data_IF_749434128341
#
_entry.id   IF_749434128341
#
_cell.length_a   1.000
_cell.length_b   1.000
_cell.length_c   1.000
_cell.angle_alpha   90.00
_cell.angle_beta   90.00
_cell.angle_gamma   90.00
#
_symmetry.space_group_name_H-M   'P 1'
#
loop_
_entity.id
_entity.type
_entity.pdbx_description
1 polymer ?
#
# COMPACT_ATOMS: atom_id res chain seq x y z
N UNK A 1 35.84 56.84 -39.19
CA UNK A 1 34.68 56.28 -39.44
C UNK A 1 34.85 54.64 -39.96
N UNK A 2 34.88 54.09 -38.50
CA UNK A 2 34.79 52.60 -38.32
C UNK A 2 34.23 52.26 -37.40
N UNK A 3 34.10 52.37 -36.14
CA UNK A 3 33.10 51.32 -35.48
C UNK A 3 31.65 51.40 -34.98
N UNK A 4 31.07 52.69 -35.90
CA UNK A 4 29.22 52.12 -35.99
C UNK A 4 29.42 51.09 -37.02
N UNK A 5 29.97 51.30 -38.24
CA UNK A 5 30.29 50.50 -39.34
C UNK A 5 30.13 48.48 -39.00
N UNK A 6 31.32 48.60 -37.90
CA UNK A 6 31.72 47.00 -37.65
C UNK A 6 30.28 47.03 -36.33
N UNK A 7 29.83 47.84 -35.76
CA UNK A 7 28.55 47.49 -35.02
C UNK A 7 27.28 47.01 -35.50
N UNK A 8 26.84 47.65 -36.75
CA UNK A 8 25.75 47.03 -37.52
C UNK A 8 26.04 45.91 -38.06
N UNK A 9 26.64 45.69 -38.68
CA UNK A 9 27.29 44.16 -39.65
C UNK A 9 27.41 43.27 -37.97
N UNK A 10 27.76 43.64 -37.11
CA UNK A 10 27.46 42.25 -35.53
C UNK A 10 26.40 42.41 -35.26
N UNK A 11 25.56 43.49 -35.37
CA UNK A 11 23.98 43.36 -35.08
C UNK A 11 23.06 42.32 -36.13
N UNK A 12 23.21 42.68 -37.34
CA UNK A 12 22.80 42.28 -38.90
C UNK A 12 23.15 40.87 -38.26
N UNK A 13 24.25 40.05 -38.11
CA UNK A 13 24.79 38.70 -37.93
C UNK A 13 23.94 38.00 -36.98
N UNK A 14 24.04 38.77 -35.61
CA UNK A 14 23.18 38.13 -34.43
C UNK A 14 21.95 38.38 -34.98
N UNK A 15 20.80 39.43 -35.69
CA UNK A 15 19.25 39.11 -35.72
C UNK A 15 19.50 37.96 -36.95
N UNK A 16 20.19 37.71 -37.50
CA UNK A 16 20.14 36.53 -38.59
C UNK A 16 20.28 35.73 -38.09
N UNK A 17 21.21 35.44 -37.31
CA UNK A 17 21.46 33.91 -36.49
C UNK A 17 20.02 33.87 -35.45
N UNK A 18 19.63 34.59 -34.98
CA UNK A 18 18.49 34.84 -34.21
C UNK A 18 17.13 34.06 -34.87
N UNK A 19 16.65 34.64 -35.88
CA UNK A 19 15.57 34.60 -37.06
C UNK A 19 15.65 33.41 -37.33
N UNK A 20 16.88 32.40 -37.34
CA UNK A 20 17.03 31.18 -37.94
C UNK A 20 17.19 30.16 -36.52
N UNK A 21 17.99 30.48 -35.60
CA UNK A 21 17.46 29.22 -34.39
C UNK A 21 16.71 29.73 -33.38
N UNK A 22 16.02 31.24 -33.30
CA UNK A 22 14.89 31.22 -32.80
C UNK A 22 13.79 30.83 -32.45
N UNK A 23 13.65 30.01 -33.91
CA UNK A 23 11.86 29.50 -33.58
C UNK A 23 12.62 27.68 -33.38
N UNK A 24 13.97 27.29 -32.93
CA UNK A 24 14.28 26.16 -32.92
C UNK A 24 14.63 26.18 -31.45
N UNK A 25 15.12 27.04 -30.90
CA UNK A 25 15.03 27.41 -29.28
C UNK A 25 13.78 27.95 -28.83
N UNK A 26 12.75 28.43 -29.40
CA UNK A 26 11.24 28.43 -28.66
C UNK A 26 10.61 26.99 -28.87
N UNK A 27 10.87 26.33 -30.16
CA UNK A 27 10.17 24.55 -30.24
C UNK A 27 10.99 23.61 -28.72
N UNK A 28 12.02 23.88 -28.72
CA UNK A 28 12.72 23.39 -27.48
C UNK A 28 12.24 23.74 -25.94
N UNK A 29 12.11 25.01 -26.16
CA UNK A 29 11.69 25.93 -24.31
C UNK A 29 10.22 24.96 -24.10
N UNK A 30 9.81 25.10 -25.30
CA UNK A 30 8.53 24.21 -24.90
C UNK A 30 8.24 22.78 -24.86
N UNK A 31 9.05 22.32 -26.08
CA UNK A 31 9.25 20.93 -25.87
C UNK A 31 9.56 20.18 -24.97
N UNK A 32 10.48 20.68 -24.35
CA UNK A 32 11.08 20.13 -22.96
C UNK A 32 10.01 19.81 -21.82
N UNK A 33 10.00 21.10 -21.22
CA UNK A 33 8.97 21.45 -20.26
C UNK A 33 7.23 20.21 -20.66
N UNK A 34 6.78 19.98 -21.47
CA UNK A 34 5.41 18.99 -22.26
C UNK A 34 6.27 17.80 -22.15
N UNK A 35 7.55 17.70 -22.84
CA UNK A 35 7.67 16.14 -22.65
C UNK A 35 7.78 15.55 -21.09
N UNK A 36 8.52 16.59 -20.17
CA UNK A 36 8.75 16.41 -18.51
C UNK A 36 7.29 15.98 -18.21
N UNK A 37 6.49 17.18 -18.29
CA UNK A 37 5.29 16.89 -18.25
C UNK A 37 4.21 15.45 -18.36
N UNK A 38 4.63 15.32 -19.34
CA UNK A 38 4.10 14.15 -19.97
C UNK A 38 4.18 12.84 -19.33
N UNK A 39 5.80 13.05 -18.96
CA UNK A 39 6.87 11.54 -18.26
C UNK A 39 6.41 11.60 -16.93
N UNK A 40 6.18 12.33 -16.12
CA UNK A 40 5.36 12.67 -14.96
C UNK A 40 4.05 12.41 -14.72
N UNK A 41 3.24 12.76 -15.43
CA UNK A 41 1.97 11.64 -15.68
C UNK A 41 1.79 10.36 -16.02
N UNK A 42 2.89 10.31 -17.23
CA UNK A 42 2.66 9.04 -17.17
C UNK A 42 3.14 7.62 -16.03
N UNK A 43 4.53 8.23 -15.00
CA UNK A 43 5.02 7.84 -14.08
C UNK A 43 3.71 7.75 -13.33
N UNK A 44 3.05 8.62 -12.80
CA UNK A 44 1.98 8.84 -11.96
C UNK A 44 0.86 8.02 -12.36
N UNK A 45 0.43 7.67 -13.46
CA UNK A 45 -0.64 6.67 -13.84
C UNK A 45 -0.04 5.19 -13.71
N UNK A 46 0.89 4.84 -14.23
CA UNK A 46 1.54 3.81 -14.64
C UNK A 46 3.08 3.49 -13.64
N UNK A 47 2.97 4.36 -12.37
CA UNK A 47 3.97 4.35 -11.54
C UNK A 47 4.14 2.89 -10.96
N UNK A 48 4.87 2.46 -10.05
CA UNK A 48 4.43 1.53 -8.85
C UNK A 48 3.71 2.30 -7.58
N UNK A 49 2.96 1.55 -7.82
CA UNK A 49 2.42 1.93 -5.65
C UNK A 49 3.42 2.78 -4.80
N UNK A 50 3.09 4.39 -4.68
CA UNK A 50 3.91 4.47 -3.89
C UNK A 50 3.58 4.84 -2.23
N UNK A 51 2.36 4.41 -1.99
CA UNK A 51 1.61 4.67 -0.90
C UNK A 51 2.74 4.21 0.35
N UNK A 52 2.65 3.90 1.65
CA UNK A 52 2.95 3.03 2.81
C UNK A 52 1.87 2.03 2.71
N UNK A 53 2.26 0.40 3.19
CA UNK A 53 1.11 -0.27 3.21
C UNK A 53 0.37 -0.31 4.64
N UNK A 54 -0.63 -0.53 4.38
CA UNK A 54 -1.30 -0.54 5.89
C UNK A 54 -2.08 -1.92 5.98
N UNK A 55 -1.41 -2.37 7.58
CA UNK A 55 -1.83 -3.77 7.38
C UNK A 55 -3.30 -4.02 8.35
N UNK A 56 -4.10 -4.86 7.46
CA UNK A 56 -5.49 -5.15 8.49
C UNK A 56 -5.80 -6.60 8.68
N UNK A 57 -5.95 -6.75 9.95
CA UNK A 57 -6.15 -8.10 10.80
C UNK A 57 -7.61 -8.85 10.87
N UNK A 58 -7.31 -9.57 10.51
CA UNK A 58 -8.79 -10.37 10.57
C UNK A 58 -8.51 -11.88 10.93
N UNK A 59 -9.03 -12.46 12.16
CA UNK A 59 -8.89 -13.57 12.81
C UNK A 59 -10.13 -14.19 12.95
N UNK A 60 -10.13 -15.59 12.52
CA UNK A 60 -11.07 -16.20 12.66
C UNK A 60 -10.82 -17.34 13.74
N UNK A 61 -10.09 -16.95 14.47
CA UNK A 61 -9.35 -18.27 15.74
C UNK A 61 -9.91 -18.10 16.87
N UNK A 62 -10.08 -19.21 17.59
CA UNK A 62 -10.78 -19.21 18.73
C UNK A 62 -10.20 -18.81 19.89
N UNK A 63 -8.30 -18.40 19.31
CA UNK A 63 -7.43 -17.60 20.56
C UNK A 63 -7.09 -15.98 19.78
N UNK A 64 -7.14 -15.06 21.08
CA UNK A 64 -6.07 -13.74 20.93
C UNK A 64 -5.27 -13.98 19.88
N UNK A 65 -4.92 -13.22 19.05
CA UNK A 65 -3.51 -12.83 18.53
C UNK A 65 -3.04 -11.05 19.43
N UNK A 66 -1.86 -11.72 19.75
CA UNK A 66 -1.19 -10.36 20.65
C UNK A 66 -0.98 -9.60 19.80
N UNK A 67 -0.45 -10.26 18.42
CA UNK A 67 0.52 -9.29 17.34
C UNK A 67 0.72 -10.06 16.39
N UNK A 68 1.25 -9.59 15.30
CA UNK A 68 1.58 -9.95 14.30
C UNK A 68 2.64 -9.81 13.42
N UNK A 69 3.16 -10.07 12.35
CA UNK A 69 4.45 -9.01 11.62
C UNK A 69 4.34 -10.06 10.04
N UNK A 70 4.25 -9.28 9.10
CA UNK A 70 4.36 -9.64 7.71
C UNK A 70 5.55 -9.14 7.14
N UNK A 71 6.67 -9.45 6.39
CA UNK A 71 8.32 -9.58 6.39
C UNK A 71 9.05 -8.24 7.42
N UNK A 72 8.20 -8.67 8.45
CA UNK A 72 9.21 -7.26 10.33
C UNK A 72 8.22 -6.53 9.95
N UNK A 73 7.42 -6.21 9.47
CA UNK A 73 6.55 -4.77 9.53
C UNK A 73 5.41 -5.46 10.45
N UNK A 74 5.44 -4.87 11.87
CA UNK A 74 4.58 -5.08 12.64
C UNK A 74 3.21 -5.07 12.62
N UNK A 75 2.05 -5.51 12.99
CA UNK A 75 1.04 -5.52 12.84
C UNK A 75 -0.04 -5.06 14.01
N UNK A 76 -0.89 -4.98 14.10
CA UNK A 76 -2.14 -5.38 15.41
C UNK A 76 -2.24 -6.06 15.68
N UNK A 77 -3.40 -6.36 17.10
CA UNK A 77 -3.53 -7.31 17.44
C UNK A 77 -5.37 -8.22 17.40
N UNK A 78 -5.91 -8.94 17.80
CA UNK A 78 -7.05 -9.15 17.44
C UNK A 78 -7.69 -9.89 18.32
N UNK A 79 -8.90 -10.09 19.03
CA UNK A 79 -9.45 -10.71 19.38
C UNK A 79 -9.73 -11.87 19.11
N UNK A 80 -10.33 -12.72 19.72
CA UNK A 80 -11.01 -14.26 19.13
C UNK A 80 -11.89 -14.13 18.30
N UNK A 81 -11.72 -14.68 17.25
CA UNK A 81 -13.19 -14.38 16.54
C UNK A 81 -13.18 -13.00 15.75
N UNK A 82 -12.26 -12.05 15.98
CA UNK A 82 -12.03 -10.33 15.95
C UNK A 82 -11.46 -10.17 14.48
N UNK A 83 -11.39 -8.79 14.48
CA UNK A 83 -10.78 -8.02 13.27
C UNK A 83 -10.58 -6.74 13.09
N UNK A 84 -10.38 -5.92 11.90
CA UNK A 84 -10.30 -4.74 11.74
C UNK A 84 -9.72 -3.74 12.00
N UNK A 85 -9.23 -4.32 13.16
CA UNK A 85 -7.50 -3.28 13.57
C UNK A 85 -6.78 -3.29 12.27
N UNK A 86 -6.09 -1.90 12.24
CA UNK A 86 -5.32 -1.18 11.56
C UNK A 86 -3.94 -1.08 11.79
N UNK A 87 -2.78 -1.19 11.39
CA UNK A 87 -1.64 -0.83 11.33
C UNK A 87 -1.24 0.29 10.37
N UNK A 88 -0.62 0.98 9.99
CA UNK A 88 0.19 2.41 9.20
C UNK A 88 1.83 1.93 9.54
N UNK A 89 2.59 2.45 8.56
CA UNK A 89 2.47 2.73 7.02
C UNK A 89 3.72 2.01 6.83
N UNK A 90 4.23 0.88 6.42
CA UNK A 90 5.34 -0.13 6.40
C UNK A 90 5.54 0.22 5.02
N UNK A 91 6.37 -0.77 4.72
CA UNK A 91 6.72 -1.13 3.68
C UNK A 91 7.12 -3.10 3.28
N UNK A 92 6.30 -3.67 2.47
CA UNK A 92 6.45 -4.70 2.19
C UNK A 92 6.35 -5.18 0.83
N UNK A 93 7.83 -5.58 0.36
CA UNK A 93 8.26 -5.97 -0.58
C UNK A 93 8.93 -7.22 -1.15
N UNK A 94 8.62 -7.99 -2.33
CA UNK A 94 9.07 -8.76 -2.73
C UNK A 94 8.15 -9.92 -3.52
N UNK A 95 8.39 -11.60 -3.15
CA UNK A 95 7.49 -12.56 -3.93
C UNK A 95 6.55 -13.01 -2.59
N UNK A 96 7.44 -13.29 -1.59
CA UNK A 96 6.84 -14.13 -0.74
C UNK A 96 6.52 -13.16 0.84
N UNK A 97 5.60 -13.53 1.14
CA UNK A 97 5.59 -13.09 2.78
C UNK A 97 5.67 -13.99 4.00
N UNK A 98 6.36 -13.81 4.67
CA UNK A 98 6.83 -14.26 6.14
C UNK A 98 5.65 -13.34 7.06
N UNK A 99 4.84 -14.40 7.77
CA UNK A 99 3.81 -13.81 7.91
C UNK A 99 4.48 -14.59 10.01
N UNK A 100 4.75 -13.79 10.81
CA UNK A 100 4.96 -14.27 12.49
C UNK A 100 3.74 -13.64 12.98
N UNK A 101 3.11 -14.69 13.84
CA UNK A 101 1.98 -14.33 14.91
C UNK A 101 2.11 -14.37 16.32
N UNK A 102 1.88 -13.88 17.46
CA UNK A 102 1.63 -15.00 18.60
C UNK A 102 0.48 -14.89 19.01
N UNK A 103 -0.22 -16.14 19.19
CA UNK A 103 -1.04 -16.60 20.12
C UNK A 103 -1.03 -16.61 21.64
N UNK A 104 -2.33 -15.97 22.34
CA UNK A 104 -2.07 -15.61 23.47
C UNK A 104 -3.86 -16.55 23.90
N UNK A 105 -4.00 -16.84 25.03
CA UNK A 105 -4.66 -17.79 25.87
C UNK A 105 -6.15 -16.60 26.20
N UNK A 106 -7.17 -17.41 26.51
CA UNK A 106 -8.31 -16.59 27.26
C UNK A 106 -7.90 -17.42 28.23
N UNK A 107 -8.48 -16.89 29.37
CA UNK A 107 -8.77 -17.18 30.94
C UNK A 107 -8.79 -18.54 31.51
N UNK A 108 -9.72 -18.98 30.34
CA UNK A 108 -10.70 -20.26 30.23
C UNK A 108 -9.21 -21.74 29.64
N UNK A 109 -8.79 -20.86 28.69
CA UNK A 109 -7.69 -21.76 27.88
C UNK A 109 -6.75 -21.61 28.92
N UNK A 110 -6.30 -20.78 29.40
CA UNK A 110 -5.05 -20.39 30.37
C UNK A 110 -5.11 -21.91 31.93
N UNK A 111 -6.20 -21.19 32.06
CA UNK A 111 -6.67 -22.66 33.09
C UNK A 111 -6.49 -24.41 32.72
N UNK A 112 -6.57 -24.45 31.57
CA UNK A 112 -6.84 -26.06 30.96
C UNK A 112 -5.36 -25.98 30.93
N UNK A 113 -4.46 -25.08 30.80
CA UNK A 113 -3.13 -25.23 30.37
C UNK A 113 -2.38 -24.94 29.12
N UNK A 114 -3.61 -24.26 28.05
CA UNK A 114 -2.74 -23.51 27.13
C UNK A 114 -2.11 -22.24 27.73
N UNK A 115 -0.58 -22.13 26.82
CA UNK A 115 0.36 -21.03 26.89
C UNK A 115 -0.38 -19.92 25.60
N UNK A 116 0.96 -19.47 26.17
CA UNK A 116 0.97 -18.45 24.61
C UNK A 116 2.22 -19.08 23.46
N UNK A 117 1.69 -18.85 22.17
CA UNK A 117 2.51 -19.75 21.21
C UNK A 117 2.95 -18.80 20.04
N UNK A 118 4.36 -18.70 19.39
CA UNK A 118 4.71 -18.24 18.15
C UNK A 118 4.16 -18.72 17.18
N UNK A 119 3.89 -18.80 15.79
CA UNK A 119 3.48 -19.19 15.19
C UNK A 119 3.90 -18.17 13.65
N UNK A 120 4.61 -19.33 12.45
CA UNK A 120 5.25 -18.79 11.11
C UNK A 120 4.78 -19.59 10.14
N UNK A 121 4.24 -18.70 9.30
CA UNK A 121 4.56 -19.15 7.67
C UNK A 121 5.25 -18.25 6.84
N UNK A 122 5.22 -19.12 5.89
CA UNK A 122 5.86 -18.08 4.46
C UNK A 122 5.04 -18.98 3.71
N UNK A 123 4.42 -17.73 2.83
CA UNK A 123 3.59 -18.21 1.54
C UNK A 123 3.87 -16.59 0.42
N UNK A 124 2.73 -17.01 -0.50
CA UNK A 124 3.22 -16.28 -2.08
C UNK A 124 2.80 -15.03 -1.57
N UNK A 125 3.25 -13.61 -1.34
CA UNK A 125 2.80 -12.55 -1.73
C UNK A 125 2.11 -12.25 -2.87
N UNK A 126 0.61 -11.84 -2.83
CA UNK A 126 0.10 -11.16 -4.14
C UNK A 126 0.37 -10.29 -4.32
N UNK A 127 0.14 -9.89 -6.07
CA UNK A 127 0.95 -8.59 -6.20
C UNK A 127 -0.11 -7.36 -6.32
N UNK A 128 0.58 -6.65 -5.87
CA UNK A 128 0.00 -4.84 -5.35
C UNK A 128 -0.41 -4.24 -6.68
N UNK A 129 -1.55 -3.67 -6.94
CA UNK A 129 -1.79 -2.83 -7.81
C UNK A 129 -1.92 -1.36 -7.35
N UNK A 130 -2.22 -0.54 -8.67
CA UNK A 130 -1.97 0.63 -8.27
C UNK A 130 -3.13 1.16 -7.18
N UNK A 131 -2.88 1.67 -6.41
CA UNK A 131 -4.44 2.56 -5.43
C UNK A 131 -4.28 1.65 -4.20
N UNK A 132 -3.89 0.03 -4.38
CA UNK A 132 -3.94 -0.81 -3.44
C UNK A 132 -3.47 -0.64 -1.90
N UNK A 133 -3.18 0.23 -1.09
CA UNK A 133 -2.78 0.46 -0.06
C UNK A 133 -2.85 -0.53 1.05
N UNK A 134 -4.13 -1.57 1.45
CA UNK A 134 -4.36 -2.03 2.42
C UNK A 134 -4.05 -3.54 2.10
N UNK A 135 -2.96 -4.31 2.77
CA UNK A 135 -2.84 -5.75 3.05
C UNK A 135 -3.81 -6.26 4.38
N UNK A 136 -4.78 -7.11 3.95
CA UNK A 136 -5.59 -7.89 4.88
C UNK A 136 -4.97 -9.25 5.00
N UNK A 137 -4.64 -9.33 6.46
CA UNK A 137 -4.06 -10.83 6.68
C UNK A 137 -5.70 -11.12 7.31
N UNK A 138 -5.92 -12.70 6.92
CA UNK A 138 -6.62 -13.59 7.44
C UNK A 138 -6.04 -14.72 8.37
N UNK A 139 -6.09 -14.66 9.52
CA UNK A 139 -6.07 -16.10 10.27
C UNK A 139 -7.18 -17.31 10.52
N UNK A 140 -7.40 -17.77 10.12
CA UNK A 140 -7.49 -19.30 9.54
C UNK A 140 -7.32 -20.58 11.23
N UNK A 141 -8.63 -21.25 11.34
CA UNK A 141 -7.96 -22.60 11.78
C UNK A 141 -7.41 -23.11 11.37
N UNK A 142 -6.02 -24.08 11.73
CA UNK A 142 -4.93 -24.83 11.06
C UNK A 142 -4.04 -24.32 10.31
N UNK A 143 -3.68 -23.01 11.01
CA UNK A 143 -2.52 -22.33 10.79
C UNK A 143 -2.54 -21.62 9.30
N UNK A 144 -3.68 -21.60 8.55
CA UNK A 144 -3.79 -21.38 7.49
C UNK A 144 -3.78 -19.32 7.80
N UNK A 145 -3.12 -18.94 6.37
CA UNK A 145 -3.35 -17.61 6.34
C UNK A 145 -3.34 -17.11 4.95
N UNK A 146 -4.28 -16.25 4.79
CA UNK A 146 -4.57 -15.75 3.39
C UNK A 146 -4.40 -14.33 3.54
N UNK A 147 -3.98 -14.17 2.25
CA UNK A 147 -2.95 -12.60 2.35
C UNK A 147 -4.25 -11.54 0.70
N UNK A 148 -4.22 -10.72 0.77
CA UNK A 148 -5.11 -9.94 0.11
C UNK A 148 -5.34 -8.09 0.32
N UNK A 149 -5.29 -7.83 -1.10
CA UNK A 149 -5.01 -6.77 -1.27
C UNK A 149 -6.25 -5.90 -1.50
N UNK A 150 -6.35 -4.45 -1.10
CA UNK A 150 -7.65 -3.97 -1.49
C UNK A 150 -7.20 -2.31 -1.32
N UNK A 151 -8.08 -1.82 -1.93
CA UNK A 151 -8.02 -0.26 -1.74
C UNK A 151 -8.84 0.64 -0.42
N UNK A 152 -9.06 -0.26 0.33
CA UNK A 152 -10.01 0.30 1.42
C UNK A 152 -9.90 -0.84 2.75
N UNK A 153 -10.07 -0.41 4.03
CA UNK A 153 -10.54 -0.97 5.17
C UNK A 153 -11.09 -2.44 4.50
N UNK A 154 -11.89 -2.56 4.05
CA UNK A 154 -13.16 -3.59 3.52
C UNK A 154 -12.04 -4.55 3.16
N UNK A 155 -12.24 -6.07 3.81
CA UNK A 155 -11.66 -7.10 3.23
C UNK A 155 -12.61 -7.34 1.65
N UNK A 156 -11.52 -8.45 1.12
CA UNK A 156 -11.89 -8.93 -0.62
C UNK A 156 -12.40 -9.73 -0.19
N UNK A 157 -12.37 -10.72 1.27
CA UNK A 157 -13.01 -12.31 1.38
C UNK A 157 -14.12 -11.80 2.37
N UNK A 158 -14.43 -10.90 2.64
CA UNK A 158 -15.72 -10.23 3.73
C UNK A 158 -16.90 -10.82 3.29
N UNK A 159 -17.06 -10.65 1.15
CA UNK A 159 -18.15 -10.57 0.47
C UNK A 159 -18.63 -12.13 0.18
N UNK A 160 -17.49 -12.87 0.92
CA UNK A 160 -17.95 -14.23 0.80
C UNK A 160 -18.63 -15.60 2.03
N UNK A 161 -18.78 -14.45 3.05
CA UNK A 161 -19.55 -14.65 4.43
C UNK A 161 -20.17 -13.57 4.94
N UNK A 162 -21.78 -13.87 4.18
CA UNK A 162 -22.52 -13.32 5.35
C UNK A 162 -22.70 -13.49 7.07
N UNK A 163 -22.42 -12.83 7.72
CA UNK A 163 -22.07 -13.52 8.89
C UNK A 163 -23.44 -13.31 9.59
N UNK A 164 -23.74 -14.71 9.99
CA UNK A 164 -25.49 -15.21 10.38
C UNK A 164 -25.09 -14.44 11.67
N UNK A 165 -24.68 -13.31 12.00
CA UNK A 165 -24.51 -12.45 13.74
C UNK A 165 -25.82 -11.98 14.14
N UNK A 166 -26.34 -12.99 15.29
CA UNK A 166 -27.68 -12.31 15.63
C UNK A 166 -27.17 -10.72 16.16
N UNK A 167 -28.14 -10.08 15.94
CA UNK A 167 -27.83 -8.30 15.71
C UNK A 167 -28.62 -7.84 17.49
N UNK A 168 -27.34 -7.07 17.65
CA UNK A 168 -27.16 -7.04 19.22
C UNK A 168 -28.29 -6.57 20.27
N UNK A 169 -29.51 -6.74 18.84
CA UNK A 169 -31.02 -6.07 19.47
C UNK A 169 -31.76 -7.44 20.46
N UNK A 170 -31.31 -8.97 19.41
CA UNK A 170 -31.66 -9.95 20.44
C UNK A 170 -31.08 -10.72 21.52
N UNK A 171 -30.26 -9.56 21.44
CA UNK A 171 -29.42 -10.32 23.47
C UNK A 171 -30.27 -9.31 24.46
N UNK A 172 -30.76 -8.14 24.17
CA UNK A 172 -31.84 -7.33 25.25
C UNK A 172 -32.89 -7.84 25.23
N UNK A 173 -33.71 -8.94 24.78
CA UNK A 173 -34.94 -9.37 25.06
C UNK A 173 -34.69 -10.56 25.58
N UNK A 174 -33.89 -11.03 26.16
CA UNK A 174 -33.92 -12.01 27.77
C UNK A 174 -34.08 -11.81 28.68
N UNK A 175 -35.17 -11.91 29.39
CA UNK A 175 -35.35 -11.79 30.51
C UNK A 175 -34.47 -12.63 31.75
#
# INVERSE_FOLDING_TARGET
MGLFTRLEKFDQKLTRGYARWGRWVWRMLIAIPVAYFLLCVGISIWGAPTGGVILVIHSELDRPILGFSVNGMAGANAFAHGGGSTTCCGDIRGKEAEVVWTLSTTRAQYNTGLREEVRRITLPLPERKHGQDFLHVHFLPGDKVFLGWSEGAGSPYEKRKEPSYPSRKNQEAQP
#
